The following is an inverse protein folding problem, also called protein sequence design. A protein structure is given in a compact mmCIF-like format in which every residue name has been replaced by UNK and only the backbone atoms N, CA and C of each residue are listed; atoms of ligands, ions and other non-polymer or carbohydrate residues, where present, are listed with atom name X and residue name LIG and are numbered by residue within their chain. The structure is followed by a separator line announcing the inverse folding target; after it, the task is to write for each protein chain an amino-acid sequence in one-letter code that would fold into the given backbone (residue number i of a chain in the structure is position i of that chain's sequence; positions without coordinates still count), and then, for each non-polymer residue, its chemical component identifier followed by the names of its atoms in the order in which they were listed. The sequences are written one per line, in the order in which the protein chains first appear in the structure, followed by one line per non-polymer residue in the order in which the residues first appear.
data_IF_480369164067
#
_entry.id   IF_480369164067
#
_cell.length_a   1.000
_cell.length_b   1.000
_cell.length_c   1.000
_cell.angle_alpha   90.00
_cell.angle_beta   90.00
_cell.angle_gamma   90.00
#
_symmetry.space_group_name_H-M   'P 1'
#
loop_
_entity.id
_entity.type
_entity.pdbx_description
1 polymer ?
#
# COMPACT_ATOMS: atom_id res chain seq x y z
N UNK A 1 9.28 -12.41 -3.43
CA UNK A 1 8.69 -11.06 -3.81
C UNK A 1 7.64 -9.97 -3.56
N UNK A 2 8.43 -9.02 -2.87
CA UNK A 2 7.10 -7.62 -2.79
C UNK A 2 6.10 -7.60 -3.26
N UNK A 3 5.27 -7.64 -2.92
CA UNK A 3 3.68 -7.47 -3.60
C UNK A 3 3.33 -5.83 -3.18
N UNK A 4 2.61 -4.96 -4.20
CA UNK A 4 2.24 -3.46 -3.71
C UNK A 4 0.87 -3.27 -4.83
N UNK A 5 -0.30 -2.56 -3.93
CA UNK A 5 -1.30 -2.39 -4.42
C UNK A 5 -1.22 -0.98 -4.45
N UNK A 6 -1.98 -0.17 -5.76
CA UNK A 6 -2.27 0.92 -5.17
C UNK A 6 -3.36 1.12 -6.41
N UNK A 7 -4.33 1.56 -4.91
CA UNK A 7 -5.87 2.14 -5.19
C UNK A 7 -6.45 3.19 -5.31
N UNK A 8 -6.89 4.19 -6.41
CA UNK A 8 -6.98 5.13 -6.34
C UNK A 8 -8.06 5.54 -7.64
N UNK A 9 -9.58 6.24 -7.68
CA UNK A 9 -10.17 6.31 -8.89
C UNK A 9 -9.64 7.03 -9.51
N UNK A 10 -9.28 8.29 -9.12
CA UNK A 10 -7.71 9.34 -10.03
C UNK A 10 -6.70 8.47 -10.82
N UNK A 11 -7.16 8.10 -11.92
CA UNK A 11 -5.79 7.70 -12.46
C UNK A 11 -4.60 8.50 -12.80
N UNK A 12 -4.58 9.85 -12.57
CA UNK A 12 -3.33 10.87 -12.45
C UNK A 12 -2.82 10.25 -11.35
N UNK A 13 -3.28 10.07 -10.20
CA UNK A 13 -2.75 9.84 -9.04
C UNK A 13 -1.48 8.28 -9.01
N UNK A 14 -2.27 7.60 -9.75
CA UNK A 14 -1.77 6.32 -9.91
C UNK A 14 -0.85 6.50 -10.69
N UNK A 15 -0.91 7.37 -11.79
CA UNK A 15 0.54 7.72 -12.75
C UNK A 15 1.54 8.36 -12.33
N UNK A 16 1.23 9.01 -10.90
CA UNK A 16 2.18 9.79 -10.04
C UNK A 16 2.76 8.92 -9.37
N UNK A 17 2.36 8.02 -8.85
CA UNK A 17 2.46 6.89 -7.85
C UNK A 17 3.63 6.01 -8.97
N UNK A 18 3.39 5.30 -9.27
CA UNK A 18 4.17 4.03 -10.06
C UNK A 18 5.29 4.37 -10.14
N UNK A 19 5.99 5.18 -11.35
CA UNK A 19 7.26 5.62 -11.54
C UNK A 19 7.99 6.00 -9.71
N UNK A 20 7.28 6.55 -9.02
CA UNK A 20 8.16 7.25 -7.69
C UNK A 20 8.27 5.69 -7.14
N UNK A 21 7.51 4.98 -7.29
CA UNK A 21 7.58 3.63 -6.46
C UNK A 21 8.69 2.59 -6.69
N UNK A 22 8.62 2.90 -8.35
CA UNK A 22 9.14 1.95 -8.86
C UNK A 22 10.37 2.20 -9.18
N UNK A 23 10.64 3.30 -9.03
CA UNK A 23 12.17 3.93 -9.45
C UNK A 23 12.77 4.24 -7.71
N UNK A 24 12.14 3.91 -6.73
CA UNK A 24 12.55 3.76 -5.25
C UNK A 24 13.29 2.15 -5.18
N UNK A 25 11.96 1.61 -5.54
CA UNK A 25 12.63 0.00 -5.26
C UNK A 25 13.95 -0.41 -6.28
N UNK A 26 13.96 0.24 -7.78
CA UNK A 26 15.10 0.02 -8.56
C UNK A 26 16.37 0.36 -7.51
N UNK A 27 16.51 1.44 -7.06
CA UNK A 27 17.57 2.08 -6.44
C UNK A 27 18.07 1.28 -5.35
N UNK A 28 17.14 0.15 -4.59
CA UNK A 28 17.36 -0.40 -3.96
C UNK A 28 17.80 -1.67 -4.18
N UNK A 29 17.59 -2.18 -5.27
CA UNK A 29 17.13 -3.30 -5.91
C UNK A 29 16.15 -4.65 -5.44
N UNK A 30 15.12 -4.42 -4.62
CA UNK A 30 14.34 -4.71 -4.12
C UNK A 30 13.47 -5.32 -5.74
N UNK A 31 13.22 -6.49 -5.89
CA UNK A 31 12.02 -6.76 -6.79
C UNK A 31 10.77 -6.97 -6.89
N UNK A 32 9.96 -5.99 -7.18
CA UNK A 32 8.49 -6.25 -6.48
C UNK A 32 7.57 -6.00 -7.71
N UNK A 33 6.61 -6.44 -7.05
CA UNK A 33 4.98 -6.75 -8.39
C UNK A 33 4.32 -5.36 -7.65
N UNK A 34 3.64 -4.88 -9.01
CA UNK A 34 2.87 -3.63 -8.66
C UNK A 34 1.49 -3.73 -9.19
N UNK A 35 0.57 -3.89 -8.95
CA UNK A 35 -0.68 -3.74 -9.43
C UNK A 35 -1.64 -2.58 -9.22
N UNK A 36 -2.56 -1.94 -10.44
CA UNK A 36 -2.61 -0.91 -9.81
C UNK A 36 -4.70 -1.16 -10.13
N UNK A 37 -5.30 -0.09 -9.48
CA UNK A 37 -6.77 -0.52 -9.27
C UNK A 37 -7.14 0.83 -9.32
N UNK A 38 -8.16 1.24 -10.16
CA UNK A 38 -8.78 2.71 -10.48
C UNK A 38 -10.48 2.37 -10.06
N UNK A 39 -10.48 0.68 -9.13
CA UNK A 39 -11.90 0.64 -8.37
C UNK A 39 -11.96 -0.31 -7.51
N UNK A 40 -12.42 0.28 -6.55
CA UNK A 40 -12.38 -0.31 -5.44
C UNK A 40 -13.42 -1.63 -5.24
N UNK A 41 -14.66 -1.89 -6.04
CA UNK A 41 -15.37 -2.96 -6.31
C UNK A 41 -14.83 -3.53 -6.84
N UNK A 42 -13.52 -3.89 -7.87
CA UNK A 42 -12.54 -4.63 -8.64
C UNK A 42 -11.67 -5.68 -7.22
N UNK A 43 -10.91 -3.93 -7.04
CA UNK A 43 -10.17 -4.55 -5.62
C UNK A 43 -10.55 -5.37 -4.78
N UNK A 44 -12.15 -5.34 -4.16
CA UNK A 44 -12.88 -6.26 -3.47
C UNK A 44 -12.93 -7.92 -4.59
N UNK A 45 -13.40 -7.39 -5.74
CA UNK A 45 -13.67 -8.69 -6.29
C UNK A 45 -12.55 -9.91 -6.10
N UNK A 46 -11.11 -9.19 -6.24
CA UNK A 46 -9.59 -9.80 -6.61
C UNK A 46 -9.55 -10.24 -5.11
N UNK A 47 -9.47 -9.55 -3.78
CA UNK A 47 -8.77 -9.71 -2.48
C UNK A 47 -7.62 -10.43 -2.70
N UNK A 48 -6.46 -9.68 -3.37
CA UNK A 48 -5.39 -9.88 -3.54
C UNK A 48 -4.36 -9.67 -2.45
N UNK A 49 -3.42 -10.62 -2.08
CA UNK A 49 -2.99 -10.44 -1.14
C UNK A 49 -1.36 -9.23 -1.02
N UNK A 50 -1.06 -8.87 -0.34
CA UNK A 50 -0.47 -7.79 -0.49
C UNK A 50 0.34 -7.55 1.04
N UNK A 51 1.82 -6.78 0.31
CA UNK A 51 2.34 -6.06 1.64
C UNK A 51 2.51 -4.71 1.84
N UNK A 52 1.89 -3.90 0.74
CA UNK A 52 2.11 -2.88 0.70
C UNK A 52 0.84 -2.18 -0.40
N UNK A 53 -0.19 -1.91 0.70
CA UNK A 53 -1.02 -1.08 -1.16
C UNK A 53 -1.11 0.58 -0.04
N UNK A 54 -1.47 1.22 -1.16
CA UNK A 54 -1.69 2.59 -1.10
C UNK A 54 -2.75 3.07 -1.46
N UNK A 55 -4.00 3.47 -0.59
CA UNK A 55 -5.34 3.05 -0.95
C UNK A 55 -5.95 4.63 -0.63
N UNK A 56 -6.47 4.87 -1.60
CA UNK A 56 -7.16 6.24 -1.33
C UNK A 56 -8.27 6.08 -0.44
N UNK A 57 -8.93 7.31 0.33
CA UNK A 57 -9.85 7.38 1.20
C UNK A 57 -11.28 7.00 0.40
N UNK A 58 -11.65 8.57 -0.38
CA UNK A 58 -12.05 9.15 -1.12
C UNK A 58 -12.42 8.68 -2.68
N UNK A 59 -13.04 7.52 -2.49
CA UNK A 59 -13.78 6.96 -3.69
C UNK A 59 -15.08 6.73 -4.19
N UNK A 60 -15.96 6.92 -4.73
CA UNK A 60 -17.46 7.23 -5.14
C UNK A 60 -17.59 6.07 -4.57
N UNK A 61 -17.87 5.18 -4.81
CA UNK A 61 -18.41 4.09 -4.51
C UNK A 61 -18.54 3.32 -3.03
N UNK A 62 -17.13 3.50 -3.02
CA UNK A 62 -16.64 2.54 -1.56
C UNK A 62 -15.54 3.91 -1.08
N UNK A 63 -15.84 3.60 0.36
CA UNK A 63 -14.84 4.84 1.28
C UNK A 63 -13.66 3.88 1.42
N UNK A 64 -12.32 4.08 0.95
CA UNK A 64 -11.34 3.24 1.45
C UNK A 64 -11.24 2.11 2.69
N UNK A 65 -11.47 3.20 3.71
CA UNK A 65 -11.64 2.94 4.89
C UNK A 65 -12.24 1.37 5.42
N UNK A 66 -13.35 1.31 4.47
CA UNK A 66 -14.52 0.35 4.22
C UNK A 66 -13.54 -0.92 4.10
N UNK A 67 -13.34 -0.63 2.65
CA UNK A 67 -12.10 -1.39 1.85
C UNK A 67 -11.28 -1.89 2.61
N UNK A 68 -10.37 -1.44 3.51
CA UNK A 68 -9.56 -1.53 4.66
C UNK A 68 -9.88 -2.34 5.43
N UNK A 69 -11.13 -2.37 6.04
CA UNK A 69 -11.78 -3.50 6.61
C UNK A 69 -12.16 -4.48 6.51
N UNK A 70 -12.45 -4.83 5.07
CA UNK A 70 -13.03 -5.75 4.63
C UNK A 70 -11.61 -6.89 4.36
N UNK A 71 -10.46 -6.13 3.95
CA UNK A 71 -9.63 -6.91 3.72
C UNK A 71 -8.89 -7.56 5.31
N UNK A 72 -8.96 -6.90 6.44
CA UNK A 72 -8.52 -7.46 7.38
C UNK A 72 -9.42 -8.27 7.72
N UNK A 73 -11.20 -8.36 8.06
CA UNK A 73 -12.15 -9.61 8.00
C UNK A 73 -11.42 -10.76 7.29
N UNK A 74 -10.68 -10.77 5.67
CA UNK A 74 -9.84 -11.58 5.09
C UNK A 74 -8.91 -12.03 5.82
N UNK A 75 -8.54 -11.57 7.31
CA UNK A 75 -7.00 -11.80 7.62
C UNK A 75 -5.78 -11.56 7.00
N UNK A 76 -6.14 -10.48 6.29
CA UNK A 76 -4.80 -9.66 5.06
C UNK A 76 -4.46 -8.87 5.85
N UNK A 77 -3.07 -8.60 6.29
CA UNK A 77 -2.40 -8.06 6.89
C UNK A 77 -1.46 -7.28 6.84
N UNK A 78 -1.16 -6.91 5.18
CA UNK A 78 -0.34 -6.19 4.86
C UNK A 78 -0.43 -4.91 5.05
N UNK A 79 0.76 -3.65 5.12
CA UNK A 79 0.59 -2.54 5.05
C UNK A 79 -0.46 -1.90 4.44
N UNK A 80 -1.04 -0.94 5.03
CA UNK A 80 -1.83 0.05 4.06
C UNK A 80 -1.38 1.16 4.85
N UNK A 81 -1.54 1.80 3.27
CA UNK A 81 -0.98 3.75 3.95
C UNK A 81 -2.42 4.03 3.04
N UNK A 82 -2.75 5.07 3.74
CA UNK A 82 -4.05 5.74 3.05
C UNK A 82 -3.73 6.95 2.51
N UNK A 83 -4.10 7.48 1.01
CA UNK A 83 -3.88 8.44 0.44
C UNK A 83 -5.23 8.98 0.22
N UNK A 84 -5.01 10.70 0.98
CA UNK A 84 -6.52 11.08 0.86
C UNK A 84 -6.03 12.47 0.96
N UNK A 85 -7.25 13.97 0.47
CA UNK A 85 -6.84 14.84 0.71
C UNK A 85 -7.03 15.65 1.91
N UNK A 86 -7.93 14.74 2.88
CA UNK A 86 -8.10 15.51 3.98
C UNK A 86 -7.68 15.15 5.30
N UNK A 87 -6.56 15.91 5.78
CA UNK A 87 -6.21 15.56 7.02
C UNK A 87 -6.91 14.65 8.63
N UNK A 88 -8.24 14.84 8.61
CA UNK A 88 -9.00 14.53 9.42
C UNK A 88 -9.43 12.84 9.88
N UNK A 89 -8.67 12.32 8.00
CA UNK A 89 -9.61 11.02 7.93
C UNK A 89 -8.51 10.46 8.85
N UNK A 90 -7.13 10.79 9.55
CA UNK A 90 -5.97 10.17 10.12
C UNK A 90 -6.95 9.22 11.31
N UNK A 91 -7.67 9.94 11.91
CA UNK A 91 -8.37 9.23 13.06
C UNK A 91 -8.91 8.45 12.65
N UNK A 92 -9.99 8.36 11.74
CA UNK A 92 -11.01 6.97 11.53
C UNK A 92 -10.09 5.88 10.86
N UNK A 93 -9.24 6.48 9.68
CA UNK A 93 -8.11 5.91 9.64
C UNK A 93 -7.69 4.63 10.38
N UNK A 94 -7.10 5.10 11.78
CA UNK A 94 -6.79 4.16 12.34
C UNK A 94 -7.38 3.27 13.52
N UNK A 95 -9.05 3.95 13.16
CA UNK A 95 -9.91 1.90 13.55
C UNK A 95 -9.22 0.71 12.84
N UNK A 96 -9.01 0.89 12.00
CA UNK A 96 -8.07 -0.36 10.76
C UNK A 96 -6.89 -0.99 10.65
N UNK A 97 -5.95 0.01 11.86
CA UNK A 97 -4.90 -0.14 12.57
C UNK A 97 -4.06 -0.34 10.62
N UNK A 98 -3.93 1.17 9.91
CA UNK A 98 -3.13 1.15 8.92
C UNK A 98 -1.57 1.48 9.79
N UNK A 99 -0.32 1.37 8.27
CA UNK A 99 0.60 1.54 8.75
C UNK A 99 0.98 3.51 8.76
N UNK A 100 -0.12 3.70 7.66
CA UNK A 100 -0.01 5.48 7.74
C UNK A 100 -0.88 5.79 6.80
N UNK A 101 -0.10 7.49 6.60
CA UNK A 101 -1.13 7.97 5.48
C UNK A 101 -0.55 8.96 5.05
N UNK A 102 -1.24 9.46 3.89
CA UNK A 102 -0.34 10.21 2.88
C UNK A 102 -1.08 12.00 2.34
N UNK A 103 -1.00 12.94 1.95
CA UNK A 103 -1.56 13.81 1.72
C UNK A 103 -1.50 13.83 0.68
N UNK A 104 -2.60 14.25 0.04
CA UNK A 104 -2.44 14.55 -1.86
C UNK A 104 -2.33 16.16 -1.41
N UNK A 105 -1.90 16.53 -2.37
CA UNK A 105 -1.03 16.01 -3.54
C UNK A 105 0.24 14.75 -3.62
N UNK A 106 0.56 14.31 -3.84
CA UNK A 106 1.45 13.42 -4.02
C UNK A 106 3.19 14.27 -4.48
N UNK A 107 3.73 13.95 -3.23
CA UNK A 107 4.84 14.12 -2.64
C UNK A 107 6.30 13.17 -3.08
N UNK A 108 7.32 13.12 -4.29
CA UNK A 108 8.57 11.94 -3.60
C UNK A 108 9.23 11.84 -2.79
N UNK A 109 9.40 12.77 -1.96
CA UNK A 109 10.06 12.83 -0.96
C UNK A 109 9.16 12.09 0.37
N UNK A 110 7.65 12.52 0.84
CA UNK A 110 7.47 11.62 1.20
C UNK A 110 6.46 10.27 1.42
N UNK A 111 6.80 9.84 -0.16
CA UNK A 111 6.29 8.64 -0.79
C UNK A 111 8.01 7.52 -0.12
N UNK A 112 8.96 8.13 -0.78
CA UNK A 112 9.99 7.22 -0.49
C UNK A 112 10.27 7.82 0.94
N UNK A 113 10.15 8.08 1.39
CA UNK A 113 10.37 8.24 2.96
C UNK A 113 9.10 7.17 4.04
N UNK A 114 7.87 6.92 3.54
CA UNK A 114 6.86 5.94 3.58
C UNK A 114 7.12 4.80 3.21
N UNK A 115 7.77 4.20 2.37
CA UNK A 115 8.73 2.88 1.62
C UNK A 115 9.46 2.95 2.58
N UNK A 116 10.04 3.38 2.65
CA UNK A 116 11.06 3.00 3.74
C UNK A 116 10.94 2.43 5.25
N UNK A 117 10.12 3.60 5.97
CA UNK A 117 9.34 2.90 7.30
C UNK A 117 9.00 1.38 6.92
N UNK A 118 8.29 1.93 5.62
CA UNK A 118 7.13 0.40 5.92
C UNK A 118 8.41 -0.78 5.65
N UNK A 119 8.76 -0.99 4.62
CA UNK A 119 10.06 -1.72 3.94
C UNK A 119 10.89 -2.39 5.85
N UNK A 120 11.17 -1.25 6.42
CA UNK A 120 11.79 -1.54 7.55
C UNK A 120 10.97 -2.27 8.74
N UNK A 121 9.80 -1.47 8.65
CA UNK A 121 8.35 -2.48 9.37
C UNK A 121 8.34 -3.73 8.92
N UNK A 122 8.31 -4.18 8.22
CA UNK A 122 8.18 -5.81 7.45
C UNK A 122 9.40 -6.34 7.81
N UNK A 123 10.95 -6.11 7.71
CA UNK A 123 12.07 -6.99 7.71
C UNK A 123 11.79 -7.45 9.20
N UNK A 124 11.63 -5.88 10.09
CA UNK A 124 12.01 -6.15 11.89
C UNK A 124 10.25 -7.48 12.29
N UNK A 125 9.20 -7.39 11.57
CA UNK A 125 7.92 -8.58 11.54
C UNK A 125 8.28 -9.69 11.60
N UNK A 126 9.39 -9.91 10.19
CA UNK A 126 9.85 -10.94 9.95
C UNK A 126 10.88 -11.20 9.53
N UNK A 127 11.81 -11.24 10.60
CA UNK A 127 13.03 -11.45 10.05
C UNK A 127 13.88 -12.40 8.89
N UNK A 128 12.81 -13.47 8.90
CA UNK A 128 13.30 -14.42 7.85
C UNK A 128 12.47 -13.94 5.97
N UNK A 129 12.31 -12.94 6.23
CA UNK A 129 11.87 -12.67 4.92
C UNK A 129 12.53 -11.90 4.27
N UNK A 130 13.26 -12.30 3.28
CA UNK A 130 14.20 -11.39 2.30
C UNK A 130 13.65 -10.93 1.51
N UNK A 131 14.06 -9.39 0.92
CA UNK A 131 13.29 -8.92 0.11
C UNK A 131 14.42 -8.77 -1.10
N UNK A 132 14.01 -8.80 -2.21
CA UNK A 132 15.42 -9.32 -3.15
C UNK A 132 15.58 -10.72 -3.24
N UNK A 133 15.56 -11.43 -2.27
CA UNK A 133 16.10 -13.08 -2.36
C UNK A 133 15.04 -13.77 -1.66
N UNK A 134 13.94 -14.11 -2.45
CA UNK A 134 12.80 -15.28 -1.79
C UNK A 134 13.28 -16.50 -1.36
N UNK A 135 13.34 -16.26 0.31
CA UNK A 135 13.86 -17.64 0.62
C UNK A 135 12.79 -18.37 0.28
N UNK A 136 12.56 -18.95 0.43
CA UNK A 136 11.60 -20.14 0.09
C UNK A 136 11.14 -20.35 1.18
N UNK A 137 11.30 -20.49 1.53
CA UNK A 137 10.77 -20.33 2.20
C UNK A 137 10.07 -19.46 3.02
N UNK A 138 10.27 -19.56 2.56
CA UNK A 138 9.61 -18.80 2.87
C UNK A 138 9.37 -18.06 3.74
N UNK A 139 9.52 -18.85 3.70
CA UNK A 139 9.74 -18.20 4.34
C UNK A 139 9.45 -17.51 4.90
N UNK A 140 8.62 -17.38 4.91
CA UNK A 140 8.62 -16.66 5.39
C UNK A 140 7.40 -16.35 6.46
#
# INVERSE_FOLDING_TARGET
MLSIIICDDDQTINHQLLPIIQQYLEQKKIPAAIQQYTDAKKLLEDMPLFDIMFLDVEMPEENGIEVAKAFRKQSNWGQIIYLTNYAQYAQTAYSVHPFGYLTKPIDEENINKILEEALEYLEKKSPHHQFGVMTDTGIK
#
